data_IF_159444962403
#
_entry.id   IF_159444962403
#
_cell.length_a   1.000
_cell.length_b   1.000
_cell.length_c   1.000
_cell.angle_alpha   90.00
_cell.angle_beta   90.00
_cell.angle_gamma   90.00
#
_symmetry.space_group_name_H-M   'P 1'
#
loop_
_entity.id
_entity.type
_entity.pdbx_description
1 polymer ?
#
# COMPACT_ATOMS: atom_id res chain seq x y z
N UNK A 1 6.31 -25.13 9.61
CA UNK A 1 6.79 -23.91 9.06
C UNK A 1 6.48 -23.75 7.18
N UNK A 2 5.05 -23.44 8.15
CA UNK A 2 4.23 -22.96 6.44
C UNK A 2 5.44 -22.53 5.64
N UNK A 3 5.06 -22.76 4.66
CA UNK A 3 5.96 -22.03 2.85
C UNK A 3 5.66 -20.62 3.35
N UNK A 4 6.64 -20.11 2.84
CA UNK A 4 6.99 -18.15 2.60
C UNK A 4 6.50 -17.89 1.45
N UNK A 5 5.72 -18.93 0.48
CA UNK A 5 5.31 -18.54 -0.85
C UNK A 5 3.73 -18.49 -0.64
N UNK A 6 3.32 -17.49 -1.36
CA UNK A 6 2.01 -16.44 -1.62
C UNK A 6 1.57 -16.04 -0.61
N UNK A 7 2.11 -15.52 0.25
CA UNK A 7 1.42 -14.68 1.30
C UNK A 7 0.32 -13.67 0.16
N UNK A 8 1.18 -13.08 -0.61
CA UNK A 8 -0.28 -11.78 -1.07
C UNK A 8 -1.05 -12.13 -1.74
N UNK A 9 -1.18 -13.49 -1.81
CA UNK A 9 -2.49 -13.97 -2.67
C UNK A 9 -3.72 -14.52 -1.65
N UNK A 10 -2.99 -13.88 -0.24
CA UNK A 10 -3.96 -13.71 0.67
C UNK A 10 -5.69 -13.12 0.44
N UNK A 11 -6.43 -13.30 0.87
CA UNK A 11 -7.90 -11.83 1.70
C UNK A 11 -6.73 -11.08 2.39
N UNK A 12 -7.46 -10.02 2.43
CA UNK A 12 -7.25 -9.00 3.39
C UNK A 12 -7.93 -9.54 5.00
N UNK A 13 -8.86 -10.30 4.76
CA UNK A 13 -9.09 -10.70 5.81
C UNK A 13 -9.11 -11.82 6.47
N UNK A 14 -8.14 -12.75 5.84
CA UNK A 14 -6.82 -13.94 5.96
C UNK A 14 -5.27 -13.22 6.66
N UNK A 15 -5.38 -12.58 5.99
CA UNK A 15 -3.88 -11.79 6.47
C UNK A 15 -4.44 -10.63 7.41
N UNK A 16 -5.25 -9.94 7.82
CA UNK A 16 -5.33 -9.56 9.17
C UNK A 16 -5.58 -10.19 10.43
N UNK A 17 -6.35 -11.82 10.03
CA UNK A 17 -6.48 -12.52 10.82
C UNK A 17 -5.16 -13.48 11.47
N UNK A 18 -4.55 -13.80 10.62
CA UNK A 18 -3.04 -14.09 10.48
C UNK A 18 -1.78 -13.27 11.33
N UNK A 19 -2.11 -12.27 11.11
CA UNK A 19 -1.59 -11.17 11.95
C UNK A 19 -1.84 -10.67 12.78
N UNK A 20 -3.38 -10.78 13.27
CA UNK A 20 -3.34 -10.45 14.42
C UNK A 20 -2.75 -11.66 15.26
N UNK A 21 -3.01 -12.77 15.16
CA UNK A 21 -2.95 -13.99 15.82
C UNK A 21 -1.44 -14.45 15.43
N UNK A 22 -0.61 -13.66 15.28
CA UNK A 22 1.07 -13.85 14.55
C UNK A 22 1.59 -14.84 14.30
N UNK A 23 0.35 -15.87 13.32
CA UNK A 23 0.63 -16.67 12.40
C UNK A 23 1.67 -16.24 11.41
N UNK A 24 1.64 -14.73 10.91
CA UNK A 24 2.40 -14.72 9.72
C UNK A 24 3.35 -13.03 10.04
N UNK A 25 4.35 -12.79 10.25
CA UNK A 25 4.75 -11.23 9.61
C UNK A 25 4.44 -10.43 8.77
N UNK A 26 4.23 -9.24 9.33
CA UNK A 26 3.98 -7.97 8.74
C UNK A 26 4.92 -8.02 7.68
N UNK A 27 6.34 -7.84 8.21
CA UNK A 27 7.68 -7.87 7.00
C UNK A 27 7.39 -9.04 6.09
N UNK A 28 6.95 -10.50 6.62
CA UNK A 28 7.02 -11.71 5.27
C UNK A 28 5.74 -10.88 3.86
N UNK A 29 4.47 -10.46 4.62
CA UNK A 29 3.56 -10.20 3.98
C UNK A 29 3.97 -9.06 3.13
N UNK A 30 4.80 -7.99 3.59
CA UNK A 30 4.89 -7.14 3.01
C UNK A 30 6.06 -7.23 1.88
N UNK A 31 6.88 -7.90 2.16
CA UNK A 31 7.90 -8.41 0.96
C UNK A 31 7.25 -9.25 -0.43
N UNK A 32 6.61 -9.91 0.12
CA UNK A 32 5.78 -10.94 -0.52
C UNK A 32 5.29 -9.96 -1.61
N UNK A 33 4.56 -9.15 -0.95
CA UNK A 33 3.66 -7.81 -1.83
C UNK A 33 4.74 -6.96 -2.88
N UNK A 34 5.42 -6.99 -2.20
CA UNK A 34 6.39 -5.83 -3.00
C UNK A 34 7.40 -6.97 -4.17
N UNK A 35 7.47 -8.15 -3.92
CA UNK A 35 7.95 -8.86 -4.74
C UNK A 35 6.84 -8.79 -6.04
N UNK A 36 5.49 -9.50 -5.97
CA UNK A 36 5.01 -9.33 -6.70
C UNK A 36 4.70 -7.90 -7.67
N UNK A 37 4.68 -7.07 -6.71
CA UNK A 37 4.69 -5.61 -7.42
C UNK A 37 5.84 -5.28 -8.23
N UNK A 38 7.15 -6.43 -7.89
CA UNK A 38 8.21 -6.06 -8.47
C UNK A 38 8.20 -6.76 -10.09
N UNK A 39 7.09 -8.18 -9.89
CA UNK A 39 7.15 -8.50 -10.96
C UNK A 39 6.31 -8.22 -12.17
N UNK A 40 5.28 -7.55 -11.95
CA UNK A 40 3.87 -6.88 -12.44
C UNK A 40 3.74 -5.67 -12.81
N UNK A 41 4.57 -4.70 -12.06
CA UNK A 41 4.74 -3.21 -12.47
C UNK A 41 4.85 -2.82 -13.72
N UNK A 42 6.03 -3.27 -14.07
CA UNK A 42 7.03 -3.07 -15.36
C UNK A 42 5.61 -2.91 -16.79
N UNK A 43 4.57 -4.05 -16.45
CA UNK A 43 3.69 -4.22 -17.29
C UNK A 43 2.05 -3.76 -17.49
N UNK A 44 1.81 -3.59 -15.87
CA UNK A 44 0.58 -3.05 -14.96
C UNK A 44 0.55 -1.60 -15.42
N UNK A 45 1.74 -0.72 -14.73
CA UNK A 45 1.61 0.54 -14.64
C UNK A 45 0.34 1.03 -13.58
N UNK A 46 0.49 0.51 -12.17
CA UNK A 46 -0.15 0.56 -11.27
C UNK A 46 -0.14 1.85 -10.09
N UNK A 47 0.98 1.84 -9.72
CA UNK A 47 2.04 2.45 -8.64
C UNK A 47 2.29 3.90 -9.38
N UNK A 48 2.39 5.20 -8.81
CA UNK A 48 2.48 6.43 -8.69
C UNK A 48 3.98 6.53 -7.98
N UNK A 49 3.86 6.11 -6.68
CA UNK A 49 5.53 5.77 -6.43
C UNK A 49 5.34 4.81 -4.81
N UNK A 50 6.29 4.67 -4.28
CA UNK A 50 6.47 3.91 -3.14
C UNK A 50 7.23 4.20 -1.85
N UNK A 51 6.62 4.13 -1.01
CA UNK A 51 7.14 3.87 0.28
C UNK A 51 7.78 3.07 0.82
N UNK A 52 8.93 2.38 0.07
CA UNK A 52 9.58 0.92 0.39
C UNK A 52 10.21 0.90 1.49
N UNK A 53 11.14 1.96 2.05
CA UNK A 53 12.18 1.60 3.21
C UNK A 53 11.21 2.25 4.12
N UNK A 54 10.43 2.87 4.27
CA UNK A 54 9.29 3.51 5.47
C UNK A 54 8.48 1.98 5.62
N UNK A 55 7.82 1.80 4.96
CA UNK A 55 7.01 0.47 4.53
C UNK A 55 7.56 -0.58 5.19
N UNK A 56 8.84 -0.85 5.08
CA UNK A 56 9.70 -1.98 5.77
C UNK A 56 10.11 -1.76 7.43
N UNK A 57 10.53 -0.82 7.35
CA UNK A 57 10.94 -0.04 9.15
C UNK A 57 9.98 -0.34 9.71
N UNK A 58 8.29 0.39 9.17
CA UNK A 58 7.07 -0.27 9.92
C UNK A 58 6.44 -0.97 10.20
N UNK A 59 6.66 -2.43 8.87
CA UNK A 59 6.55 -3.51 8.98
C UNK A 59 7.14 -4.42 10.58
N UNK A 60 8.63 -4.18 10.48
CA UNK A 60 9.49 -4.69 11.62
C UNK A 60 9.15 -3.96 12.87
N UNK A 61 8.66 -3.36 13.08
CA UNK A 61 8.26 -2.06 14.38
C UNK A 61 6.93 -2.90 14.43
N UNK A 62 5.75 -3.18 13.70
CA UNK A 62 4.95 -3.71 14.15
C UNK A 62 4.92 -5.22 14.77
N UNK A 63 5.69 -5.74 13.68
CA UNK A 63 6.01 -7.33 14.53
C UNK A 63 6.66 -7.57 15.86
N UNK A 64 7.12 -6.40 16.31
CA UNK A 64 8.14 -6.62 17.94
C UNK A 64 7.06 -5.68 18.77
N UNK A 65 6.28 -4.99 18.38
CA UNK A 65 5.00 -4.24 18.99
C UNK A 65 3.78 -4.92 19.43
N UNK A 66 3.25 -4.27 20.05
CA UNK A 66 1.69 -4.73 20.23
C UNK A 66 0.85 -4.79 19.22
N UNK A 67 0.00 -5.52 19.02
CA UNK A 67 -0.95 -5.75 17.74
C UNK A 67 -1.74 -4.52 18.15
N UNK A 68 -2.24 -3.28 16.51
CA UNK A 68 -2.41 -1.98 16.45
C UNK A 68 -3.86 -2.35 15.44
N UNK A 69 -4.66 -2.31 16.38
CA UNK A 69 -6.27 -2.08 15.53
C UNK A 69 -6.82 -3.41 14.64
N UNK A 70 -7.62 -3.41 14.07
CA UNK A 70 -8.32 -4.30 12.81
C UNK A 70 -7.77 -4.81 11.44
N UNK A 71 -6.06 -3.66 11.44
CA UNK A 71 -5.38 -3.60 10.15
C UNK A 71 -4.14 -3.94 10.07
N UNK A 72 -3.81 -4.56 11.32
CA UNK A 72 -2.21 -4.36 11.60
C UNK A 72 -1.53 -4.99 10.62
N UNK A 73 -0.50 -4.00 10.66
CA UNK A 73 0.38 -4.93 9.45
C UNK A 73 -0.07 -5.22 8.26
N UNK A 74 -1.32 -4.93 7.81
CA UNK A 74 -1.64 -5.23 6.25
C UNK A 74 -0.87 -4.18 5.34
N UNK A 75 -0.65 -4.34 4.17
CA UNK A 75 -0.19 -3.17 3.31
C UNK A 75 -1.26 -2.84 2.49
N UNK A 76 -1.56 -1.50 2.24
CA UNK A 76 -2.91 -1.21 1.91
C UNK A 76 -1.67 0.30 0.48
N UNK A 77 -2.46 0.12 -0.60
CA UNK A 77 -2.05 1.06 -1.52
C UNK A 77 -3.29 1.86 -1.31
N UNK A 78 -2.56 3.79 -1.74
CA UNK A 78 -4.06 4.44 -1.54
C UNK A 78 -3.48 4.88 -2.61
N UNK A 79 -5.28 5.40 -3.61
CA UNK A 79 -4.94 5.82 -4.37
C UNK A 79 -4.81 7.61 -4.41
N UNK A 80 -4.16 7.73 -5.40
CA UNK A 80 -3.13 8.84 -5.97
C UNK A 80 -4.01 10.24 -5.98
N UNK A 81 -5.10 10.59 -4.85
CA UNK A 81 -6.13 11.95 -4.71
C UNK A 81 -6.34 11.96 -2.82
N UNK A 82 -6.18 10.95 -2.39
CA UNK A 82 -6.24 10.97 -0.82
C UNK A 82 -4.97 11.39 -0.48
N UNK A 83 -4.68 12.80 0.45
CA UNK A 83 -3.64 13.17 0.77
C UNK A 83 -3.00 11.74 1.57
N UNK A 84 -1.64 11.87 1.83
CA UNK A 84 -0.76 11.37 2.55
C UNK A 84 0.18 12.69 2.59
N UNK A 85 0.25 12.28 4.08
CA UNK A 85 1.26 13.65 5.17
C UNK A 85 3.10 13.17 4.45
N UNK A 86 3.00 11.93 4.60
CA UNK A 86 4.77 11.17 4.67
C UNK A 86 5.15 10.89 2.93
N UNK A 87 3.84 11.27 1.64
CA UNK A 87 3.93 10.59 0.74
C UNK A 87 3.63 11.89 -0.55
N UNK A 88 4.04 12.40 -1.49
CA UNK A 88 3.35 13.66 -2.14
C UNK A 88 2.04 12.52 -2.86
N UNK A 89 1.35 14.03 -3.24
CA UNK A 89 0.03 13.61 -3.63
C UNK A 89 -0.09 14.33 -4.98
N UNK A 90 -0.09 14.08 -6.22
CA UNK A 90 0.06 14.27 -7.45
C UNK A 90 -1.85 14.86 -8.53
N UNK A 91 -2.55 14.05 -7.75
CA UNK A 91 -4.10 14.57 -8.47
C UNK A 91 -4.14 13.59 -9.76
N UNK A 92 -3.43 12.88 -10.26
CA UNK A 92 -2.92 12.38 -11.24
C UNK A 92 -2.52 13.40 -12.77
N UNK A 93 -2.13 15.10 -11.73
CA UNK A 93 -1.93 15.96 -12.43
C UNK A 93 -0.48 16.61 -12.66
N UNK A 94 -0.01 17.00 -13.64
CA UNK A 94 2.12 17.49 -13.24
C UNK A 94 1.75 18.37 -12.62
N UNK A 95 0.38 19.63 -12.68
CA UNK A 95 0.32 20.33 -12.40
C UNK A 95 0.78 20.36 -10.31
N UNK A 96 0.66 19.75 -9.95
CA UNK A 96 0.90 19.17 -8.54
C UNK A 96 1.77 17.76 -8.35
N UNK A 97 2.63 17.95 -9.33
CA UNK A 97 4.03 16.94 -8.84
C UNK A 97 4.93 16.95 -8.18
N UNK A 98 5.05 18.38 -7.51
CA UNK A 98 5.88 18.77 -6.19
C UNK A 98 5.00 19.02 -4.98
N UNK A 99 3.55 18.54 -5.14
CA UNK A 99 2.52 18.90 -4.01
C UNK A 99 2.92 17.43 -2.86
N UNK A 100 3.08 18.33 -1.32
CA UNK A 100 3.49 17.47 -0.44
C UNK A 100 2.35 17.87 0.96
N UNK A 101 1.01 17.37 0.99
CA UNK A 101 0.15 17.40 1.84
C UNK A 101 0.77 17.73 3.28
N UNK A 102 0.31 18.35 4.13
CA UNK A 102 0.90 18.31 5.41
C UNK A 102 0.12 17.32 6.68
N UNK A 103 -1.07 16.59 6.13
CA UNK A 103 -1.78 16.07 6.82
C UNK A 103 -2.24 14.72 5.57
N UNK A 104 -2.69 13.71 6.31
CA UNK A 104 -3.44 12.71 5.96
C UNK A 104 -5.17 13.28 5.34
N UNK A 105 -5.15 12.61 4.35
CA UNK A 105 -6.86 12.65 4.32
C UNK A 105 -7.58 11.32 5.69
N UNK A 106 -8.41 12.06 5.95
CA UNK A 106 -9.13 11.38 7.21
C UNK A 106 -9.16 9.96 7.31
N UNK A 107 -9.56 9.28 5.77
CA UNK A 107 -9.61 7.60 5.69
C UNK A 107 -8.19 7.03 5.36
N UNK A 108 -7.25 7.69 5.72
CA UNK A 108 -5.67 7.18 5.57
C UNK A 108 -5.46 7.35 7.08
N UNK A 109 -6.00 8.51 7.44
CA UNK A 109 -5.32 8.42 9.58
C UNK A 109 -6.13 7.55 9.70
N UNK A 110 -7.02 7.14 9.53
CA UNK A 110 -7.97 5.93 9.88
C UNK A 110 -7.53 4.93 10.02
N UNK A 111 -7.00 4.19 8.75
CA UNK A 111 -6.36 3.10 8.28
C UNK A 111 -4.62 3.24 9.01
N UNK A 112 -4.15 3.95 9.57
CA UNK A 112 -3.00 4.08 10.09
C UNK A 112 -3.41 4.14 11.63
N UNK A 113 -4.41 4.48 12.05
CA UNK A 113 -4.92 4.42 14.11
C UNK A 113 -5.33 3.04 13.65
N UNK A 114 -6.21 2.31 12.24
CA UNK A 114 -6.11 0.99 12.73
C UNK A 114 -5.27 -0.19 12.51
N UNK A 115 -3.67 0.07 12.23
CA UNK A 115 -2.36 -0.51 12.51
C UNK A 115 -2.31 -0.83 10.69
N UNK A 116 -2.25 -0.22 9.74
CA UNK A 116 -2.07 -0.37 8.36
C UNK A 116 -1.18 -0.19 8.13
N UNK A 117 0.00 -0.57 6.95
CA UNK A 117 1.08 0.04 6.44
C UNK A 117 0.68 0.54 5.19
N UNK A 118 0.92 2.09 5.25
CA UNK A 118 0.50 2.94 3.75
C UNK A 118 1.70 2.60 2.95
N UNK A 119 1.68 1.68 1.73
CA UNK A 119 2.54 1.44 0.50
C UNK A 119 3.17 2.22 0.05
N UNK A 120 2.16 2.88 -0.66
CA UNK A 120 2.61 3.65 -1.58
C UNK A 120 1.24 4.59 -2.53
N UNK A 121 1.11 4.94 -3.48
CA UNK A 121 0.08 5.93 -4.17
C UNK A 121 -0.10 5.02 -5.35
N UNK A 122 -1.35 4.89 -5.65
CA UNK A 122 -1.72 4.16 -6.89
C UNK A 122 -2.30 5.31 -7.87
N UNK A 123 -1.88 5.03 -9.27
CA UNK A 123 -2.33 5.71 -10.58
C UNK A 123 -3.83 5.61 -10.43
N UNK A 124 -4.26 7.37 -10.82
CA UNK A 124 -5.76 7.60 -10.80
C UNK A 124 -5.83 8.34 -12.33
N UNK A 125 -7.07 8.45 -12.77
CA UNK A 125 -6.97 9.77 -14.28
C UNK A 125 -6.87 11.07 -13.30
N UNK A 126 -6.32 11.67 -14.21
CA UNK A 126 -6.39 13.22 -13.36
C UNK A 126 -7.32 14.13 -13.12
N UNK A 127 -7.90 14.49 -11.41
CA UNK A 127 -8.52 14.47 -10.71
C UNK A 127 -9.82 13.92 -10.86
N UNK A 128 -9.62 12.46 -11.12
CA UNK A 128 -11.11 11.43 -11.30
C UNK A 128 -11.95 11.77 -12.52
N UNK A 129 -11.33 12.66 -13.24
CA UNK A 129 -11.75 12.63 -14.58
C UNK A 129 -11.79 11.72 -15.51
N UNK A 130 -11.90 11.86 -17.21
CA UNK A 130 -11.96 11.09 -17.86
C UNK A 130 -11.04 10.63 -18.70
N UNK A 131 -9.64 11.29 -18.36
CA UNK A 131 -7.98 10.93 -19.08
C UNK A 131 -7.27 9.43 -18.53
N UNK A 132 -7.32 9.11 -18.63
CA UNK A 132 -6.96 7.49 -18.36
C UNK A 132 -5.10 7.54 -18.27
N UNK A 133 -4.97 7.11 -17.04
CA UNK A 133 -3.73 6.89 -16.83
C UNK A 133 -2.58 5.97 -17.75
N UNK A 134 -1.72 5.58 -17.29
CA UNK A 134 -0.81 4.62 -18.03
C UNK A 134 -0.96 2.94 -17.25
N UNK A 135 -1.93 2.85 -16.71
CA UNK A 135 -2.64 1.50 -15.42
C UNK A 135 -3.56 0.80 -16.94
N UNK A 136 -2.64 -0.45 -17.48
CA UNK A 136 -2.97 -1.46 -18.10
C UNK A 136 -4.09 -2.47 -17.46
N UNK A 137 -4.87 -2.86 -17.83
CA UNK A 137 -5.89 -4.13 -17.27
C UNK A 137 -4.85 -5.59 -17.34
N UNK A 138 -4.68 -5.78 -15.96
CA UNK A 138 -3.73 -7.22 -15.46
C UNK A 138 -4.63 -8.40 -16.21
N UNK A 139 -5.44 -8.88 -16.46
CA UNK A 139 -6.35 -9.88 -16.95
C UNK A 139 -6.32 -9.35 -18.52
N UNK A 140 -5.84 -8.49 -19.24
CA UNK A 140 -5.63 -8.46 -20.80
C UNK A 140 -4.23 -6.98 -20.81
N UNK A 141 -3.14 -7.89 -21.33
CA UNK A 141 -1.72 -7.05 -20.85
C UNK A 141 -1.39 -7.00 -22.88
#
# INVERSE_FOLDING_TARGET
MTSLKNLANLSATQAAKALAQREIKAEDLLNDCLNQIGIREPEVHAWVSFAKIHAQTQARELDRGPIQGILHGLPIGVKDLFDTHDLPTNYGSPIYGNNHPICDAVSVSLMREAGAIILGKTVTTEFASFTPGPTRNPRNL
#
